data_IF_880562114840
#
_entry.id   IF_880562114840
#
_cell.length_a   1.000
_cell.length_b   1.000
_cell.length_c   1.000
_cell.angle_alpha   90.00
_cell.angle_beta   90.00
_cell.angle_gamma   90.00
#
_symmetry.space_group_name_H-M   'P 1'
#
loop_
_entity.id
_entity.type
_entity.pdbx_description
1 polymer ?
#
# COMPACT_ATOMS: atom_id res chain seq x y z
N UNK A 1 4.96 -3.02 10.44
CA UNK A 1 4.76 -2.89 8.79
C UNK A 1 5.94 -1.84 8.47
N UNK A 2 6.92 -2.30 7.66
CA UNK A 2 7.46 -2.06 6.69
C UNK A 2 7.02 -1.08 5.57
N UNK A 3 8.34 -0.64 5.10
CA UNK A 3 8.23 0.52 4.14
C UNK A 3 8.03 -0.55 2.45
N UNK A 4 7.58 -0.21 1.86
CA UNK A 4 7.22 -1.71 0.13
C UNK A 4 7.92 -0.52 -0.65
N UNK A 5 8.18 0.72 -0.67
CA UNK A 5 9.20 1.02 -1.63
C UNK A 5 9.28 2.78 -1.38
N UNK A 6 9.88 3.39 -2.29
CA UNK A 6 10.06 4.86 -2.60
C UNK A 6 9.67 5.60 -3.42
N UNK A 7 8.59 6.64 -2.92
CA UNK A 7 8.16 7.30 -4.37
C UNK A 7 8.59 8.90 -4.23
N UNK A 8 8.94 9.70 -5.38
CA UNK A 8 9.25 11.05 -5.27
C UNK A 8 7.63 11.75 -4.34
N UNK A 9 7.73 12.56 -3.86
CA UNK A 9 6.86 13.48 -3.06
C UNK A 9 5.70 13.74 -4.68
N UNK A 10 6.66 14.62 -5.63
CA UNK A 10 6.43 15.27 -6.74
C UNK A 10 5.46 14.06 -7.60
N UNK A 11 6.04 12.39 -7.63
CA UNK A 11 4.81 11.96 -8.33
C UNK A 11 4.05 11.42 -7.82
N UNK A 12 4.22 11.73 -6.41
CA UNK A 12 2.44 11.06 -5.32
C UNK A 12 1.23 12.48 -5.99
N UNK A 13 2.04 13.87 -6.20
CA UNK A 13 0.79 14.75 -6.21
C UNK A 13 0.76 14.73 -7.59
N UNK A 14 1.57 14.44 -8.51
CA UNK A 14 0.84 14.35 -9.81
C UNK A 14 0.70 13.17 -10.73
N UNK A 15 1.34 12.27 -10.48
CA UNK A 15 1.40 10.97 -10.83
C UNK A 15 0.36 9.46 -10.15
N UNK A 16 1.01 9.27 -9.05
CA UNK A 16 -0.16 8.27 -8.09
C UNK A 16 -0.29 9.09 -6.68
N UNK A 17 -1.48 10.06 -7.45
CA UNK A 17 -2.55 10.60 -6.27
C UNK A 17 -3.16 9.15 -5.67
N UNK A 18 -4.09 9.70 -4.72
CA UNK A 18 -5.06 8.89 -4.33
C UNK A 18 -6.32 8.42 -4.72
N UNK A 19 -6.01 7.00 -4.42
CA UNK A 19 -6.58 5.90 -5.62
C UNK A 19 -5.65 5.60 -6.80
N UNK A 20 -4.12 5.91 -7.09
CA UNK A 20 -3.89 5.34 -7.89
C UNK A 20 -2.83 4.31 -7.60
N UNK A 21 -2.96 3.33 -8.42
CA UNK A 21 -2.39 1.51 -8.52
C UNK A 21 -0.81 2.22 -8.64
N UNK A 22 -0.17 1.39 -7.95
CA UNK A 22 1.28 1.84 -7.89
C UNK A 22 1.95 -0.36 -8.06
N UNK A 23 2.68 -0.57 -9.40
CA UNK A 23 3.10 -1.77 -9.28
C UNK A 23 4.92 -1.28 -8.25
N UNK A 24 4.49 -2.51 -7.44
CA UNK A 24 5.83 -3.31 -7.07
C UNK A 24 6.26 -4.12 -7.65
N UNK A 25 7.47 -4.57 -7.60
CA UNK A 25 8.32 -5.57 -8.21
C UNK A 25 7.75 -6.72 -7.92
N UNK A 26 6.88 -6.98 -6.77
CA UNK A 26 6.19 -8.46 -6.53
C UNK A 26 4.66 -8.58 -6.06
N UNK A 27 4.01 -6.86 -6.44
CA UNK A 27 2.92 -6.97 -5.73
C UNK A 27 2.35 -5.65 -6.18
N UNK A 28 1.07 -5.73 -6.93
CA UNK A 28 0.57 -3.68 -6.88
C UNK A 28 -0.40 -3.37 -5.58
N UNK A 29 -0.21 -2.39 -5.30
CA UNK A 29 -0.71 -1.45 -4.56
C UNK A 29 -1.83 -0.29 -4.73
N UNK A 30 -2.77 0.16 -3.97
CA UNK A 30 -3.00 0.91 -4.50
C UNK A 30 -3.25 2.04 -3.34
N UNK A 31 -2.97 3.29 -3.54
CA UNK A 31 -2.98 4.55 -2.44
C UNK A 31 -4.19 4.98 -1.93
N UNK A 32 -4.10 4.71 -0.36
CA UNK A 32 -5.24 5.17 0.33
C UNK A 32 -5.91 6.17 0.39
N UNK A 33 -6.75 6.14 1.04
CA UNK A 33 -8.13 8.24 1.21
C UNK A 33 -6.83 9.05 1.74
N UNK A 34 -7.18 10.21 1.72
CA UNK A 34 -6.67 11.31 2.98
C UNK A 34 -6.95 10.30 4.16
N UNK A 35 -8.10 10.32 4.22
CA UNK A 35 -8.98 10.03 5.88
C UNK A 35 -7.86 8.79 6.45
N UNK A 36 -7.20 8.28 5.20
CA UNK A 36 -6.00 6.83 5.97
C UNK A 36 -4.87 7.71 6.48
N UNK A 37 -4.92 9.02 6.06
CA UNK A 37 -3.20 9.25 6.79
C UNK A 37 -2.68 9.69 7.56
N UNK A 38 -1.68 9.61 8.43
CA UNK A 38 -1.56 9.89 9.75
C UNK A 38 -0.95 11.44 9.66
N UNK A 39 -1.71 12.46 10.21
CA UNK A 39 -1.60 13.60 10.28
C UNK A 39 -0.33 14.08 11.12
N UNK A 40 0.16 13.06 12.17
CA UNK A 40 1.39 13.63 13.20
C UNK A 40 2.52 13.51 12.34
N UNK A 41 2.34 12.82 10.90
CA UNK A 41 3.50 12.73 9.90
C UNK A 41 3.54 13.87 8.89
N UNK A 42 2.52 14.05 8.44
CA UNK A 42 2.36 15.87 7.96
C UNK A 42 2.93 16.72 8.02
N UNK A 43 3.54 17.65 7.49
CA UNK A 43 3.96 18.55 7.35
C UNK A 43 2.91 19.92 6.96
N UNK A 44 3.16 20.70 7.83
CA UNK A 44 1.81 21.46 7.26
C UNK A 44 2.58 22.62 6.92
N UNK A 45 1.76 23.21 6.04
CA UNK A 45 2.17 24.56 4.83
C UNK A 45 1.34 25.57 5.26
N UNK A 46 2.48 26.43 5.75
CA UNK A 46 2.14 27.72 6.58
C UNK A 46 1.93 29.02 5.25
N UNK A 47 1.55 28.86 4.50
CA UNK A 47 0.84 29.64 3.26
C UNK A 47 -0.21 30.64 3.37
N UNK A 48 -0.60 31.51 4.26
CA UNK A 48 -1.46 32.38 4.11
C UNK A 48 -2.17 32.55 2.99
N UNK A 49 -1.33 32.91 1.95
CA UNK A 49 -1.90 33.28 0.60
C UNK A 49 -2.42 31.73 -0.24
N UNK A 50 -1.83 30.79 0.23
CA UNK A 50 -2.30 29.81 -0.82
C UNK A 50 -3.52 29.30 -0.20
N UNK A 51 -3.82 29.38 1.13
CA UNK A 51 -5.14 28.72 1.99
C UNK A 51 -6.02 29.64 1.52
N UNK A 52 -5.89 30.82 1.22
CA UNK A 52 -7.13 31.55 0.76
C UNK A 52 -7.45 31.74 -0.47
N UNK A 53 -6.00 31.62 -1.35
CA UNK A 53 -6.69 30.94 -2.78
C UNK A 53 -7.02 29.64 -3.13
N UNK A 54 -6.84 28.76 -2.64
CA UNK A 54 -8.17 27.20 -1.99
C UNK A 54 -9.26 27.66 -1.89
N UNK A 55 -9.16 28.43 -0.89
CA UNK A 55 -10.80 28.46 -0.30
C UNK A 55 -11.89 29.22 -1.02
N UNK A 56 -11.26 30.24 -1.82
CA UNK A 56 -11.75 30.77 -2.76
C UNK A 56 -12.33 30.01 -3.86
N UNK A 57 -11.74 28.47 -3.87
CA UNK A 57 -11.86 27.93 -5.09
C UNK A 57 -13.02 26.61 -4.81
N UNK A 58 -12.73 26.04 -3.29
CA UNK A 58 -13.23 25.04 -2.87
C UNK A 58 -13.94 25.59 -1.70
N UNK A 59 -13.91 26.23 -1.11
CA UNK A 59 -14.78 26.95 0.51
C UNK A 59 -13.79 27.36 1.67
N UNK A 60 -14.53 27.75 2.74
CA UNK A 60 -13.77 28.24 3.52
C UNK A 60 -13.56 26.87 4.70
N UNK A 61 -14.32 25.94 4.61
CA UNK A 61 -14.04 24.36 4.91
C UNK A 61 -12.60 23.76 5.21
N UNK A 62 -11.53 24.60 3.73
CA UNK A 62 -10.12 24.21 4.00
C UNK A 62 -9.90 25.02 5.12
N UNK A 63 -9.31 24.58 5.85
CA UNK A 63 -8.49 25.55 6.71
C UNK A 63 -7.18 25.43 7.20
N UNK A 64 -6.37 24.36 6.65
CA UNK A 64 -5.01 23.49 6.58
C UNK A 64 -5.03 23.14 5.25
N UNK A 65 -3.82 23.14 5.15
CA UNK A 65 -2.67 22.10 3.71
C UNK A 65 -1.79 21.51 4.23
N UNK A 66 -1.59 20.19 4.38
CA UNK A 66 -0.54 19.34 4.65
C UNK A 66 0.25 19.08 3.18
N UNK A 67 1.89 18.53 3.51
CA UNK A 67 2.55 18.01 2.83
C UNK A 67 1.93 16.22 2.88
N UNK A 68 2.70 15.83 2.27
CA UNK A 68 2.50 13.89 2.10
C UNK A 68 3.41 13.43 3.51
N UNK A 69 2.80 12.72 4.27
CA UNK A 69 3.98 12.24 5.21
C UNK A 69 5.16 11.33 4.76
N UNK A 70 5.82 12.24 4.78
CA UNK A 70 7.44 12.05 4.66
C UNK A 70 8.01 11.76 6.04
N UNK A 71 9.03 10.33 5.95
CA UNK A 71 9.92 10.24 7.19
C UNK A 71 10.60 11.50 7.51
N UNK A 72 10.80 11.22 8.93
CA UNK A 72 11.30 12.75 9.34
C UNK A 72 13.08 12.11 9.40
N UNK A 73 14.04 12.50 9.11
CA UNK A 73 15.63 12.46 9.05
C UNK A 73 15.78 12.28 10.77
N UNK A 74 15.23 12.54 11.78
CA UNK A 74 15.42 11.94 13.32
C UNK A 74 15.04 10.59 13.18
N UNK A 75 14.16 9.70 12.20
CA UNK A 75 13.72 8.48 12.79
C UNK A 75 14.75 7.51 11.71
N UNK A 76 15.75 8.12 11.30
CA UNK A 76 16.35 6.92 10.30
C UNK A 76 17.65 6.39 11.14
N UNK A 77 17.75 6.45 12.90
CA UNK A 77 18.76 5.95 13.37
C UNK A 77 17.75 4.99 14.36
N UNK A 78 16.75 4.90 14.68
CA UNK A 78 15.77 4.16 15.61
C UNK A 78 15.44 2.66 14.65
N UNK A 79 15.87 1.50 14.31
CA UNK A 79 15.41 0.06 13.91
C UNK A 79 13.59 0.03 14.41
N UNK A 80 13.33 0.81 15.54
CA UNK A 80 11.82 0.41 16.15
C UNK A 80 11.28 1.42 15.90
N UNK A 81 11.57 2.36 15.15
CA UNK A 81 10.54 3.72 14.75
C UNK A 81 9.85 3.11 13.71
N UNK A 82 8.26 3.28 13.64
CA UNK A 82 7.07 2.67 12.74
C UNK A 82 7.46 3.67 11.00
N UNK A 83 7.38 2.45 9.95
CA UNK A 83 6.99 2.63 8.88
C UNK A 83 6.21 4.08 8.71
N UNK A 84 7.19 5.25 8.78
CA UNK A 84 5.81 6.38 8.40
C UNK A 84 5.68 6.85 6.87
N UNK A 85 4.76 6.39 6.11
CA UNK A 85 4.69 6.54 4.69
C UNK A 85 3.36 6.81 4.26
N UNK A 86 3.44 7.08 3.04
CA UNK A 86 1.59 7.43 2.58
C UNK A 86 1.06 5.79 2.49
N UNK A 87 -0.23 6.00 3.34
CA UNK A 87 -0.78 4.20 3.66
C UNK A 87 -1.26 3.51 2.15
N UNK A 88 -0.93 2.44 2.17
CA UNK A 88 -1.59 1.83 0.49
C UNK A 88 -1.96 0.48 0.78
N UNK A 89 -2.85 -0.11 -0.04
CA UNK A 89 -3.45 -1.16 0.36
C UNK A 89 -3.36 -2.37 -1.28
N UNK A 90 -2.90 -3.77 -0.66
CA UNK A 90 -3.22 -4.51 -1.71
C UNK A 90 -3.73 -5.04 -2.84
N UNK A 91 -3.43 -4.70 -3.77
CA UNK A 91 -4.43 -4.79 -5.05
C UNK A 91 -3.97 -5.56 -6.15
N UNK A 92 -4.57 -6.40 -6.94
CA UNK A 92 -6.21 -6.96 -6.50
C UNK A 92 -6.10 -7.21 -5.00
N UNK A 93 -7.49 -7.89 -4.72
CA UNK A 93 -7.41 -8.58 -3.59
C UNK A 93 -7.20 -9.64 -3.18
N UNK A 94 -7.88 -10.65 -4.19
CA UNK A 94 -7.95 -12.23 -4.66
C UNK A 94 -6.56 -12.81 -5.24
N UNK A 95 -6.19 -13.56 -4.62
CA UNK A 95 -4.56 -14.29 -4.27
C UNK A 95 -4.75 -15.58 -4.90
N UNK A 96 -4.05 -16.19 -5.84
CA UNK A 96 -3.72 -17.39 -5.99
C UNK A 96 -2.61 -18.29 -6.17
N UNK A 97 -2.57 -19.11 -5.56
CA UNK A 97 -1.32 -20.06 -5.17
C UNK A 97 -0.83 -21.11 -6.45
N UNK A 98 0.11 -20.76 -7.60
CA UNK A 98 0.60 -21.56 -8.48
C UNK A 98 0.40 -22.86 -8.23
N UNK A 99 0.62 -23.56 -6.66
CA UNK A 99 1.18 -25.16 -7.19
C UNK A 99 -0.92 -25.79 -6.13
N UNK A 100 -1.14 -25.08 -5.70
CA UNK A 100 -2.18 -26.32 -5.18
C UNK A 100 -3.71 -25.18 -5.50
N UNK A 101 -3.90 -24.06 -6.41
CA UNK A 101 -4.51 -23.30 -6.70
C UNK A 101 -5.50 -22.85 -5.61
N UNK A 102 -5.44 -22.89 -4.76
CA UNK A 102 -6.19 -22.06 -3.24
C UNK A 102 -6.47 -20.92 -3.89
N UNK A 103 -7.73 -20.43 -4.05
CA UNK A 103 -8.12 -18.87 -4.32
C UNK A 103 -8.93 -18.45 -3.01
N UNK A 104 -8.01 -17.24 -2.64
CA UNK A 104 -8.43 -16.58 -1.50
C UNK A 104 -8.37 -15.01 -1.35
N UNK A 105 -9.08 -14.09 -0.74
CA UNK A 105 -8.82 -12.95 -0.31
C UNK A 105 -7.37 -12.38 0.63
N UNK A 106 -6.94 -11.54 0.27
CA UNK A 106 -5.60 -11.48 1.28
C UNK A 106 -5.82 -10.94 2.53
N UNK A 107 -7.46 -10.70 3.29
CA UNK A 107 -7.73 -10.81 4.95
C UNK A 107 -8.45 -12.53 4.65
N UNK A 108 -8.26 -13.05 4.44
CA UNK A 108 -8.97 -14.49 4.61
C UNK A 108 -7.87 -15.17 5.56
N UNK A 109 -6.44 -14.84 5.97
CA UNK A 109 -5.33 -15.45 6.45
C UNK A 109 -4.73 -16.75 6.06
N UNK A 110 -5.49 -16.87 4.81
CA UNK A 110 -4.43 -18.18 4.16
C UNK A 110 -2.69 -17.45 3.62
N UNK A 111 -2.99 -16.52 3.12
CA UNK A 111 -1.78 -15.80 2.23
C UNK A 111 -1.32 -14.87 3.44
N UNK A 112 0.09 -15.16 3.43
CA UNK A 112 1.13 -14.08 4.54
C UNK A 112 2.01 -13.42 3.70
N UNK A 113 1.41 -11.70 4.28
CA UNK A 113 2.84 -10.99 3.78
C UNK A 113 3.75 -11.44 4.14
N UNK A 114 4.99 -11.42 3.52
CA UNK A 114 6.41 -11.53 3.85
C UNK A 114 7.30 -10.02 3.59
N UNK A 115 7.29 -9.91 4.60
CA UNK A 115 8.48 -7.92 4.16
C UNK A 115 9.57 -8.24 4.57
N UNK A 116 10.42 -7.80 3.87
CA UNK A 116 12.10 -8.12 4.03
C UNK A 116 12.22 -6.87 4.77
N UNK A 117 12.94 -6.70 5.98
CA UNK A 117 13.13 -4.95 6.43
C UNK A 117 14.08 -4.65 5.68
N UNK A 118 15.13 -5.12 4.58
CA UNK A 118 16.72 -4.74 4.25
C UNK A 118 16.37 -4.86 2.70
N UNK A 119 15.25 -5.50 2.03
CA UNK A 119 14.77 -5.42 0.54
C UNK A 119 13.37 -5.48 0.85
N UNK A 120 13.25 -4.14 0.23
CA UNK A 120 11.23 -4.11 0.41
C UNK A 120 10.66 -4.42 -0.70
N UNK A 121 12.04 -4.51 -1.90
CA UNK A 121 11.31 -4.88 -3.29
C UNK A 121 11.58 -6.69 -3.40
N UNK A 122 11.10 -7.01 -2.17
CA UNK A 122 11.02 -8.82 -2.04
C UNK A 122 9.91 -8.62 -1.06
N UNK A 123 9.40 -7.86 -1.07
CA UNK A 123 7.63 -7.76 -0.23
C UNK A 123 6.76 -8.66 -1.12
N UNK A 124 6.11 -9.73 -0.82
CA UNK A 124 5.57 -10.56 -1.54
C UNK A 124 4.76 -11.30 -0.70
N UNK A 125 3.32 -11.66 -1.07
CA UNK A 125 2.38 -12.29 -0.22
C UNK A 125 2.77 -14.41 -0.72
N UNK A 126 2.63 -14.84 0.33
CA UNK A 126 3.20 -16.26 0.30
C UNK A 126 2.01 -17.19 0.82
N UNK A 127 2.44 -18.42 0.31
CA UNK A 127 1.22 -19.34 1.07
C UNK A 127 1.78 -20.49 1.86
N UNK A 128 2.20 -20.18 2.73
CA UNK A 128 2.90 -21.06 4.08
C UNK A 128 2.26 -22.37 4.37
N UNK A 129 0.95 -22.59 4.46
CA UNK A 129 0.09 -23.92 4.39
C UNK A 129 -0.24 -24.73 2.94
N UNK A 130 0.77 -24.60 1.90
CA UNK A 130 0.41 -25.08 0.74
C UNK A 130 1.49 -26.94 0.70
N UNK A 131 0.27 -27.51 0.82
CA UNK A 131 0.35 -28.81 1.03
C UNK A 131 1.38 -29.43 -0.31
N UNK A 132 1.17 -28.77 -1.41
CA UNK A 132 2.09 -29.19 -2.28
C UNK A 132 3.66 -28.81 -2.57
N UNK A 133 4.12 -28.03 -1.88
CA UNK A 133 5.19 -27.17 -2.31
C UNK A 133 6.45 -28.67 -1.61
N UNK A 134 6.84 -28.58 -2.91
CA UNK A 134 8.26 -29.51 -2.49
C UNK A 134 9.44 -28.48 -1.55
N UNK A 135 9.08 -28.28 -0.32
CA UNK A 135 10.22 -27.97 0.44
C UNK A 135 9.63 -27.14 1.43
N UNK A 136 10.55 -26.46 2.04
CA UNK A 136 10.63 -25.66 3.40
C UNK A 136 10.15 -24.26 3.00
N UNK A 137 10.08 -23.85 1.62
CA UNK A 137 9.94 -22.57 1.12
C UNK A 137 8.53 -22.72 0.60
N UNK A 138 7.77 -21.60 1.33
CA UNK A 138 6.61 -21.35 0.86
C UNK A 138 6.30 -20.66 -0.72
N UNK A 139 5.38 -21.22 -1.35
CA UNK A 139 5.23 -20.59 -2.97
C UNK A 139 4.70 -19.05 -2.98
N UNK A 140 5.23 -17.97 -3.90
CA UNK A 140 4.64 -16.84 -4.02
C UNK A 140 3.34 -17.04 -4.72
N UNK A 141 2.21 -16.18 -4.36
CA UNK A 141 1.54 -16.26 -4.42
C UNK A 141 1.17 -15.07 -6.21
N UNK A 142 0.03 -15.17 -6.75
CA UNK A 142 -0.44 -14.52 -7.97
C UNK A 142 -1.43 -13.63 -7.63
N UNK A 143 -1.44 -12.04 -7.89
CA UNK A 143 -2.90 -11.76 -7.96
C UNK A 143 -3.86 -11.95 -9.12
N UNK A 144 -4.99 -12.40 -8.57
CA UNK A 144 -5.99 -12.62 -9.77
C UNK A 144 -7.05 -11.33 -10.04
N UNK A 145 -6.88 -10.80 -10.99
CA UNK A 145 -7.36 -9.86 -11.73
C UNK A 145 -9.02 -9.83 -12.28
N UNK A 146 -9.01 -10.97 -12.63
CA UNK A 146 -10.59 -11.33 -13.23
C UNK A 146 -11.02 -12.67 -12.62
N UNK A 147 -11.99 -13.03 -11.80
CA UNK A 147 -12.86 -14.15 -11.17
C UNK A 147 -13.67 -14.21 -12.03
N UNK A 148 -13.81 -15.00 -12.46
CA UNK A 148 -15.54 -15.82 -13.15
C UNK A 148 -16.31 -16.66 -12.03
N UNK A 149 -17.48 -16.02 -11.30
CA UNK A 149 -18.36 -16.29 -10.56
C UNK A 149 -19.21 -17.48 -11.78
N UNK A 150 -18.77 -19.06 -12.00
CA UNK A 150 -19.33 -20.16 -12.38
C UNK A 150 -20.87 -19.92 -11.33
N UNK A 151 -21.65 -20.40 -11.36
CA UNK A 151 -23.16 -20.66 -10.59
C UNK A 151 -23.32 -22.00 -11.34
N UNK A 152 -23.10 -22.70 -10.42
CA UNK A 152 -23.30 -24.44 -10.35
C UNK A 152 -24.69 -24.52 -10.75
N UNK A 153 -25.15 -24.68 -12.06
CA UNK A 153 -26.66 -25.28 -12.16
C UNK A 153 -27.22 -25.95 -11.67
N UNK A 154 -27.90 -25.90 -11.02
CA UNK A 154 -28.92 -26.34 -10.41
C UNK A 154 -29.75 -27.91 -11.41
#
# INVERSE_FOLDING_TARGET
MNELGELRPSQLIFTFGVGALVDLPNLSVIVLGLDDWDIRYCKEIEEDRLVAAVQKRLGAQMGRLYLPPIKLDSMDQDPAAPAVGVPVAPFPRWMRCPLCNTLATVESGVFKLIQDPYRPDRTEYVHQGCLKSVGSRAPSVLPVRFCWPVARGT
#
